data_IF_739602146310
#
_entry.id   IF_739602146310
#
_cell.length_a   1.000
_cell.length_b   1.000
_cell.length_c   1.000
_cell.angle_alpha   90.00
_cell.angle_beta   90.00
_cell.angle_gamma   90.00
#
_symmetry.space_group_name_H-M   'P 1'
#
loop_
_entity.id
_entity.type
_entity.pdbx_description
1 polymer ?
#
# COMPACT_ATOMS: atom_id res chain seq x y z
N UNK A 1 -22.38 -23.99 55.51
CA UNK A 1 -23.70 -24.42 56.35
C UNK A 1 -24.13 -25.16 54.82
N UNK A 2 -24.69 -26.76 54.64
CA UNK A 2 -24.85 -27.96 55.50
C UNK A 2 -26.43 -27.64 54.23
N UNK A 3 -26.57 -28.52 53.15
CA UNK A 3 -27.13 -29.87 53.16
C UNK A 3 -28.12 -30.66 53.15
N UNK A 4 -28.53 -31.07 52.23
CA UNK A 4 -29.79 -32.13 52.48
C UNK A 4 -31.28 -32.12 52.94
N UNK A 5 -32.15 -32.69 52.29
CA UNK A 5 -32.43 -34.12 51.79
C UNK A 5 -33.29 -34.10 50.79
N UNK A 6 -33.59 -34.83 49.69
CA UNK A 6 -33.76 -36.33 49.57
C UNK A 6 -34.62 -37.35 49.81
N UNK A 7 -35.77 -37.73 49.26
CA UNK A 7 -36.04 -39.07 48.98
C UNK A 7 -37.36 -39.01 47.78
N UNK A 8 -37.55 -39.49 46.75
CA UNK A 8 -37.63 -40.79 46.36
C UNK A 8 -39.32 -41.62 46.77
N UNK A 9 -39.97 -42.61 45.54
CA UNK A 9 -40.58 -43.03 45.28
C UNK A 9 -41.21 -42.52 44.51
N UNK A 10 -41.95 -43.98 43.52
CA UNK A 10 -41.75 -45.19 42.54
C UNK A 10 -42.71 -45.06 42.11
N UNK A 11 -42.86 -45.83 40.89
CA UNK A 11 -43.61 -46.83 40.25
C UNK A 11 -45.02 -46.36 39.57
N UNK A 12 -45.93 -46.99 38.62
CA UNK A 12 -45.33 -47.86 37.41
C UNK A 12 -46.52 -48.31 36.24
N UNK A 13 -45.81 -48.49 35.01
CA UNK A 13 -47.02 -48.74 33.63
C UNK A 13 -48.15 -48.72 34.06
N UNK A 14 -48.72 -48.46 32.92
CA UNK A 14 -49.89 -49.38 32.22
C UNK A 14 -50.82 -48.60 30.93
N UNK A 15 -50.94 -48.14 29.75
CA UNK A 15 -51.01 -49.49 28.53
C UNK A 15 -52.73 -48.83 28.62
N UNK A 16 -53.53 -48.47 27.64
CA UNK A 16 -54.41 -48.87 26.61
C UNK A 16 -54.76 -48.14 25.63
N UNK A 17 -54.24 -48.86 24.10
CA UNK A 17 -55.69 -49.15 23.21
C UNK A 17 -56.18 -47.57 23.09
N UNK A 18 -56.69 -46.89 22.13
CA UNK A 18 -58.02 -46.25 21.60
C UNK A 18 -57.66 -45.58 20.09
N UNK A 19 -58.03 -46.21 19.25
CA UNK A 19 -58.61 -45.68 17.85
C UNK A 19 -59.45 -44.13 17.61
N UNK A 20 -59.06 -43.58 16.48
CA UNK A 20 -59.84 -43.22 15.85
C UNK A 20 -60.33 -41.27 16.06
N UNK A 21 -60.30 -40.38 15.29
CA UNK A 21 -60.57 -39.85 13.96
C UNK A 21 -60.36 -38.88 14.02
N UNK A 22 -60.59 -38.36 12.50
CA UNK A 22 -60.34 -37.15 11.73
C UNK A 22 -59.88 -36.11 12.12
N UNK A 23 -58.81 -35.19 12.28
CA UNK A 23 -58.68 -33.53 12.04
C UNK A 23 -58.18 -33.03 11.25
N UNK A 24 -59.47 -31.60 10.41
CA UNK A 24 -59.40 -31.30 9.43
C UNK A 24 -58.12 -30.66 8.79
N UNK A 25 -58.07 -30.63 7.71
CA UNK A 25 -56.97 -29.92 6.91
C UNK A 25 -56.72 -28.74 7.29
N UNK A 26 -56.09 -27.94 8.21
CA UNK A 26 -55.56 -26.49 8.04
C UNK A 26 -54.55 -26.45 6.85
N UNK A 27 -54.91 -25.76 5.16
CA UNK A 27 -53.61 -25.35 4.81
C UNK A 27 -52.84 -24.05 4.82
N UNK A 28 -51.88 -24.53 5.57
CA UNK A 28 -50.81 -23.77 5.64
C UNK A 28 -50.11 -23.08 4.56
N UNK A 29 -49.85 -22.23 4.40
CA UNK A 29 -49.39 -21.64 2.94
C UNK A 29 -48.00 -22.01 3.10
N UNK A 30 -47.43 -22.95 1.81
CA UNK A 30 -45.86 -22.90 1.91
C UNK A 30 -45.56 -21.71 1.18
N UNK A 31 -44.90 -21.10 1.97
CA UNK A 31 -44.13 -19.87 0.86
C UNK A 31 -42.85 -20.42 0.44
N UNK A 32 -42.95 -20.42 -1.00
CA UNK A 32 -42.33 -20.76 -1.90
C UNK A 32 -40.93 -19.52 -1.50
N UNK A 33 -40.13 -20.20 -0.54
CA UNK A 33 -38.68 -19.68 -0.81
C UNK A 33 -38.26 -19.22 -1.54
N UNK A 34 -38.35 -18.71 -3.14
CA UNK A 34 -37.13 -18.88 -4.10
C UNK A 34 -36.21 -17.91 -3.74
N UNK A 35 -34.98 -18.46 -3.16
CA UNK A 35 -33.52 -17.99 -2.97
C UNK A 35 -33.51 -17.00 -4.90
N UNK A 36 -33.58 -15.52 -4.30
CA UNK A 36 -33.03 -14.95 -5.14
C UNK A 36 -32.16 -14.98 -5.00
N UNK A 37 -31.30 -15.31 -6.72
CA UNK A 37 -29.31 -14.84 -6.95
C UNK A 37 -29.68 -13.92 -6.13
N UNK A 38 -29.56 -13.16 -5.23
CA UNK A 38 -28.53 -12.12 -4.58
C UNK A 38 -26.93 -12.34 -5.62
N UNK A 39 -26.28 -11.84 -6.33
CA UNK A 39 -25.10 -11.84 -6.67
C UNK A 39 -24.39 -11.79 -6.03
N UNK A 40 -23.29 -12.48 -5.84
CA UNK A 40 -22.01 -12.53 -5.18
C UNK A 40 -21.24 -11.41 -5.05
N UNK A 41 -21.39 -10.92 -4.16
CA UNK A 41 -20.86 -9.87 -4.19
C UNK A 41 -19.04 -10.33 -4.14
N UNK A 42 -18.59 -9.85 -4.92
CA UNK A 42 -17.11 -10.05 -5.43
C UNK A 42 -16.35 -9.57 -3.95
N UNK A 43 -15.98 -10.26 -3.32
CA UNK A 43 -14.84 -9.79 -1.98
C UNK A 43 -13.89 -9.46 -2.87
N UNK A 44 -13.40 -7.80 -3.31
CA UNK A 44 -12.39 -6.98 -3.37
C UNK A 44 -10.80 -7.43 -3.10
N UNK A 45 -10.54 -7.64 -3.76
CA UNK A 45 -9.12 -8.54 -3.02
C UNK A 45 -8.57 -7.45 -3.08
N UNK A 46 -7.36 -7.66 -1.87
CA UNK A 46 -6.54 -6.62 -1.78
C UNK A 46 -5.65 -6.10 -2.30
N UNK A 47 -5.42 -5.00 -3.15
CA UNK A 47 -4.14 -4.69 -3.80
C UNK A 47 -2.87 -5.16 -3.51
N UNK A 48 -2.26 -4.76 -4.84
CA UNK A 48 -0.87 -5.79 -4.57
C UNK A 48 -0.04 -4.54 -4.06
N UNK A 49 0.47 -4.90 -3.50
CA UNK A 49 1.62 -3.83 -2.92
C UNK A 49 2.52 -4.06 -3.27
N UNK A 50 3.26 -2.53 -4.34
CA UNK A 50 5.07 -2.45 -4.49
C UNK A 50 5.26 -1.77 -3.89
N UNK A 51 6.40 -2.21 -3.23
CA UNK A 51 7.50 -0.88 -2.28
C UNK A 51 8.87 -1.24 -2.85
N UNK A 52 9.22 -0.05 -3.22
CA UNK A 52 10.63 0.55 -3.71
C UNK A 52 11.52 1.61 -2.79
N UNK A 53 12.49 0.52 -2.37
CA UNK A 53 13.70 1.22 -1.94
C UNK A 53 14.74 1.33 -3.06
N UNK A 54 14.47 2.71 -3.19
CA UNK A 54 15.77 3.82 -4.21
C UNK A 54 16.73 4.97 -4.18
N UNK A 55 17.22 5.29 -4.36
CA UNK A 55 18.24 6.56 -4.33
C UNK A 55 17.73 7.45 -5.30
N UNK A 56 17.98 8.89 -4.87
CA UNK A 56 17.12 10.16 -5.92
C UNK A 56 18.37 10.36 -7.33
N UNK A 57 19.14 9.95 -7.16
CA UNK A 57 20.61 10.06 -8.47
C UNK A 57 20.81 8.03 -8.37
N UNK A 58 20.35 7.58 -8.44
CA UNK A 58 20.72 6.09 -8.82
C UNK A 58 20.26 5.90 -10.47
N UNK A 59 20.74 5.92 -11.27
CA UNK A 59 20.17 6.11 -12.68
C UNK A 59 19.12 4.35 -13.03
N UNK A 60 19.47 3.37 -12.14
CA UNK A 60 18.67 2.39 -12.76
C UNK A 60 16.94 2.70 -11.58
N UNK A 61 17.41 3.40 -10.30
CA UNK A 61 15.71 3.67 -10.09
C UNK A 61 15.20 4.92 -10.11
N UNK A 62 16.19 5.64 -11.48
CA UNK A 62 15.15 6.42 -11.88
C UNK A 62 14.27 5.80 -13.11
N UNK A 63 15.48 5.27 -13.82
CA UNK A 63 15.05 4.35 -14.77
C UNK A 63 13.43 3.90 -14.37
N UNK A 64 13.67 2.71 -14.13
CA UNK A 64 11.98 1.94 -12.66
C UNK A 64 11.17 2.80 -12.47
N UNK A 65 11.73 4.16 -11.85
CA UNK A 65 10.09 4.93 -11.74
C UNK A 65 9.69 5.59 -12.74
N UNK A 66 10.13 5.97 -13.90
CA UNK A 66 9.97 7.10 -14.97
C UNK A 66 8.84 6.21 -15.83
N UNK A 67 10.27 4.69 -15.86
CA UNK A 67 9.42 4.06 -17.13
C UNK A 67 8.08 2.51 -16.32
N UNK A 68 8.42 2.20 -15.56
CA UNK A 68 7.67 1.51 -14.66
C UNK A 68 6.98 1.84 -13.61
N UNK A 69 6.99 2.55 -12.73
CA UNK A 69 6.31 2.99 -11.76
C UNK A 69 5.09 3.80 -11.92
N UNK A 70 5.43 5.01 -12.72
CA UNK A 70 4.64 5.97 -13.27
C UNK A 70 3.66 5.51 -13.96
N UNK A 71 4.14 5.24 -15.71
CA UNK A 71 3.24 4.47 -15.91
C UNK A 71 2.48 3.42 -15.85
N UNK A 72 2.66 2.13 -15.23
CA UNK A 72 2.41 1.23 -14.82
C UNK A 72 0.97 1.70 -13.33
N UNK A 73 1.33 2.58 -12.96
CA UNK A 73 0.42 3.14 -11.70
C UNK A 73 -0.63 4.14 -12.48
N UNK A 74 -0.30 5.05 -13.15
CA UNK A 74 -1.47 5.72 -13.96
C UNK A 74 -2.39 4.85 -14.63
N UNK A 75 -1.95 3.52 -15.56
CA UNK A 75 -2.93 2.78 -15.92
C UNK A 75 -3.90 1.67 -14.82
N UNK A 76 -3.57 2.12 -13.77
CA UNK A 76 -3.94 0.59 -12.41
C UNK A 76 -4.77 1.79 -11.53
N UNK A 77 -4.42 3.30 -11.40
CA UNK A 77 -5.15 3.73 -10.37
C UNK A 77 -6.87 4.17 -10.49
N UNK A 78 -7.24 4.20 -11.69
CA UNK A 78 -9.02 3.52 -11.45
C UNK A 78 -9.69 2.42 -10.85
N UNK A 79 -8.96 1.29 -11.23
CA UNK A 79 -8.91 -0.03 -10.46
C UNK A 79 -8.40 -0.08 -8.77
N UNK A 80 -7.68 0.81 -8.29
CA UNK A 80 -6.93 0.93 -7.19
C UNK A 80 -6.52 -0.68 -7.00
N UNK A 81 -6.38 -1.53 -7.88
CA UNK A 81 -5.91 -2.70 -7.49
C UNK A 81 -3.72 -3.04 -7.29
N UNK A 82 -3.14 -1.63 -7.28
CA UNK A 82 -1.62 -1.52 -6.83
C UNK A 82 -1.74 -0.06 -6.33
N UNK A 83 -1.08 -0.75 -4.82
CA UNK A 83 -0.60 0.52 -3.97
C UNK A 83 0.57 0.35 -4.24
N UNK A 84 1.67 1.70 -4.13
CA UNK A 84 2.79 2.00 -4.42
C UNK A 84 2.97 2.51 -2.93
N UNK A 85 4.26 2.27 -2.61
CA UNK A 85 5.13 2.52 -1.34
C UNK A 85 6.68 2.95 -2.02
N UNK A 86 6.94 4.29 -1.69
CA UNK A 86 8.48 4.94 -2.07
C UNK A 86 9.30 5.25 -0.52
N UNK A 87 10.80 4.41 -0.73
CA UNK A 87 11.22 4.31 0.28
C UNK A 87 12.66 5.03 -0.47
N UNK A 88 13.01 6.45 -0.31
CA UNK A 88 14.28 7.29 -0.91
C UNK A 88 14.87 7.17 -0.03
N UNK A 89 16.43 6.33 0.24
CA UNK A 89 17.38 5.65 1.19
C UNK A 89 18.07 5.39 0.80
N UNK A 90 17.64 4.04 0.26
CA UNK A 90 18.64 3.05 -0.53
C UNK A 90 19.69 2.65 0.25
N UNK A 91 21.05 3.11 -0.21
CA UNK A 91 22.24 2.40 0.06
C UNK A 91 22.98 3.57 1.22
N UNK A 92 22.05 4.69 1.38
CA UNK A 92 22.46 5.52 1.73
C UNK A 92 22.91 5.17 3.41
N UNK A 93 23.99 5.68 4.13
CA UNK A 93 24.24 5.17 5.79
C UNK A 93 23.60 6.64 6.67
N UNK A 94 23.04 6.22 7.49
CA UNK A 94 23.18 7.11 8.80
C UNK A 94 24.02 7.42 9.34
N UNK A 95 24.72 8.40 10.16
CA UNK A 95 24.94 8.34 11.56
C UNK A 95 24.67 9.26 12.86
N UNK A 96 24.66 8.86 13.86
CA UNK A 96 23.92 9.66 14.69
C UNK A 96 25.13 10.68 15.37
N UNK A 97 24.87 12.00 14.78
CA UNK A 97 25.44 13.36 15.30
C UNK A 97 24.78 14.08 16.54
N UNK A 98 25.24 13.77 17.65
CA UNK A 98 24.12 14.42 19.03
C UNK A 98 22.91 14.61 18.63
N UNK A 99 21.84 15.49 18.54
CA UNK A 99 20.33 14.82 18.63
C UNK A 99 20.08 14.50 17.00
N UNK A 100 20.98 14.61 16.05
CA UNK A 100 20.52 14.79 14.44
C UNK A 100 21.26 13.67 13.54
N UNK A 101 20.81 13.22 12.72
CA UNK A 101 21.72 11.79 11.82
C UNK A 101 22.50 12.97 11.11
N UNK A 102 23.55 12.69 10.54
CA UNK A 102 24.24 12.90 9.06
C UNK A 102 24.10 11.65 8.00
N UNK A 103 23.59 12.01 6.96
CA UNK A 103 23.46 11.24 5.57
C UNK A 103 24.86 11.35 5.22
N UNK A 104 24.84 9.58 4.55
CA UNK A 104 26.20 9.75 3.46
C UNK A 104 25.38 8.84 2.56
N UNK A 105 25.60 9.11 1.10
CA UNK A 105 25.10 9.06 0.11
C UNK A 105 26.28 8.21 -1.19
N UNK A 106 25.62 7.45 -2.18
CA UNK A 106 26.60 6.67 -2.78
C UNK A 106 26.51 7.66 -3.96
N UNK A 107 26.11 8.66 -4.46
CA UNK A 107 26.19 9.33 -5.83
C UNK A 107 26.26 11.11 -5.19
N UNK A 108 27.16 11.11 -3.67
CA UNK A 108 27.48 12.50 -2.95
C UNK A 108 26.12 13.07 -2.37
N UNK A 109 26.28 14.22 -1.84
CA UNK A 109 25.89 14.78 -0.97
C UNK A 109 24.43 15.73 -1.71
N UNK A 110 24.29 15.76 -2.93
CA UNK A 110 23.25 16.01 -4.04
C UNK A 110 22.06 15.06 -3.86
N UNK A 111 22.51 13.41 -3.79
CA UNK A 111 21.86 12.20 -3.52
C UNK A 111 21.07 12.15 -2.36
N UNK A 112 21.86 12.28 -1.05
CA UNK A 112 21.16 12.31 0.29
C UNK A 112 20.55 13.69 0.03
N UNK A 113 20.56 15.28 -0.26
CA UNK A 113 19.56 16.10 -0.48
C UNK A 113 18.11 16.05 -1.24
N UNK A 114 18.56 15.05 -2.17
CA UNK A 114 17.01 15.02 -3.14
C UNK A 114 16.31 13.85 -2.58
N UNK A 115 17.15 12.81 -1.79
CA UNK A 115 16.12 11.88 -0.86
C UNK A 115 15.00 12.58 0.06
N UNK A 116 16.18 13.77 0.47
CA UNK A 116 15.26 14.27 1.44
C UNK A 116 14.22 15.28 1.06
N UNK A 117 14.34 15.67 -0.31
CA UNK A 117 13.21 16.07 -1.04
C UNK A 117 11.93 14.95 -1.24
N UNK A 118 12.07 14.09 -1.53
CA UNK A 118 11.66 13.25 -1.91
C UNK A 118 10.49 12.76 -0.64
N UNK A 119 11.58 12.14 0.45
CA UNK A 119 10.90 12.15 1.50
C UNK A 119 9.92 13.15 2.30
N UNK A 120 10.04 14.24 2.14
CA UNK A 120 9.21 15.43 2.72
C UNK A 120 8.34 15.48 1.67
N UNK A 121 7.95 15.58 0.54
CA UNK A 121 7.40 15.49 -0.29
C UNK A 121 6.63 14.06 -0.15
N UNK A 122 6.29 13.01 0.34
CA UNK A 122 5.69 11.31 0.90
C UNK A 122 5.09 12.44 1.89
N UNK A 123 6.16 12.55 2.86
CA UNK A 123 5.47 13.33 4.15
C UNK A 123 3.86 13.79 4.00
N UNK A 124 4.32 15.09 3.52
CA UNK A 124 2.84 16.30 2.99
C UNK A 124 2.07 15.41 2.19
N UNK A 125 2.06 14.43 1.43
CA UNK A 125 1.04 13.85 0.32
C UNK A 125 1.19 12.41 0.84
N UNK A 126 0.63 12.26 1.70
CA UNK A 126 0.85 10.64 2.12
C UNK A 126 0.32 9.38 1.22
N UNK A 127 -0.90 9.66 0.60
CA UNK A 127 -1.24 9.00 -0.87
C UNK A 127 -0.46 9.02 -2.09
N UNK A 128 0.02 8.31 -2.59
CA UNK A 128 0.48 7.74 -3.51
C UNK A 128 0.05 8.41 -4.53
N UNK A 129 -1.21 8.39 -4.92
CA UNK A 129 -1.90 9.90 -6.21
C UNK A 129 -1.40 10.90 -6.23
N UNK A 130 -1.37 11.54 -4.72
CA UNK A 130 -0.74 12.88 -4.65
C UNK A 130 0.98 13.28 -4.72
N UNK A 131 1.36 12.17 -4.63
CA UNK A 131 3.42 12.54 -4.93
C UNK A 131 4.00 11.41 -6.40
N UNK A 132 3.28 10.77 -7.08
CA UNK A 132 3.93 9.63 -7.70
C UNK A 132 4.10 10.71 -8.95
N UNK A 133 3.43 11.71 -9.56
CA UNK A 133 3.46 12.74 -10.33
C UNK A 133 4.84 13.44 -9.95
N UNK A 134 4.66 13.88 -8.50
CA UNK A 134 6.09 14.70 -8.57
C UNK A 134 7.92 13.91 -8.13
N UNK A 135 7.41 12.96 -8.30
CA UNK A 135 8.29 11.99 -7.47
C UNK A 135 9.18 11.65 -9.24
N UNK A 136 8.11 10.72 -10.30
CA UNK A 136 8.39 11.15 -11.52
C UNK A 136 8.91 11.83 -12.25
N UNK A 137 8.23 12.94 -11.57
CA UNK A 137 9.62 14.42 -12.38
C UNK A 137 10.47 14.48 -11.74
N UNK A 138 10.87 14.55 -10.50
CA UNK A 138 11.99 14.93 -9.97
C UNK A 138 12.93 13.68 -10.57
N UNK A 139 12.86 12.32 -10.40
CA UNK A 139 13.64 11.26 -10.71
C UNK A 139 14.29 11.73 -12.07
N UNK A 140 13.21 12.15 -12.87
CA UNK A 140 13.84 12.82 -14.16
C UNK A 140 14.55 13.50 -15.05
N UNK A 141 14.68 14.63 -13.47
CA UNK A 141 15.55 16.17 -13.77
C UNK A 141 16.56 16.44 -13.39
N UNK A 142 16.14 15.95 -11.36
CA UNK A 142 17.68 16.01 -10.58
C UNK A 142 18.90 15.68 -11.36
N UNK A 143 18.97 15.27 -11.36
CA UNK A 143 20.42 14.28 -12.05
C UNK A 143 20.81 15.19 -13.48
N UNK A 144 20.20 16.01 -13.96
CA UNK A 144 20.89 16.99 -14.80
C UNK A 144 20.79 18.23 -14.42
N UNK A 145 20.36 19.02 -13.59
CA UNK A 145 19.81 19.69 -12.48
C UNK A 145 20.96 20.13 -10.81
N UNK A 146 20.86 19.45 -10.08
CA UNK A 146 21.64 18.93 -9.05
C UNK A 146 21.00 20.48 -8.05
N UNK A 147 19.82 21.22 -8.39
CA UNK A 147 19.03 21.97 -8.18
C UNK A 147 18.11 21.81 -7.41
N UNK A 148 17.91 21.35 -6.43
CA UNK A 148 16.69 20.50 -5.65
C UNK A 148 15.82 21.69 -5.41
N UNK A 149 15.54 23.13 -5.33
CA UNK A 149 14.83 24.07 -5.19
C UNK A 149 14.40 24.06 -6.73
N UNK A 150 15.31 24.54 -7.38
CA UNK A 150 14.59 24.68 -9.03
C UNK A 150 13.66 22.95 -9.44
N UNK A 151 14.43 21.90 -9.16
CA UNK A 151 13.37 21.19 -9.77
C UNK A 151 12.33 20.92 -8.55
N UNK A 152 12.39 21.13 -7.76
CA UNK A 152 11.07 20.94 -6.76
C UNK A 152 9.98 22.26 -7.07
N UNK A 153 10.71 22.93 -7.24
CA UNK A 153 9.48 24.11 -8.02
C UNK A 153 8.50 23.52 -9.68
N UNK A 154 9.77 23.17 -10.30
CA UNK A 154 9.23 23.03 -11.83
C UNK A 154 8.57 21.32 -11.16
N UNK A 155 8.67 20.33 -10.56
CA UNK A 155 8.02 19.40 -10.34
C UNK A 155 6.63 19.37 -9.55
N UNK A 156 6.73 20.04 -8.63
CA UNK A 156 5.47 20.94 -8.25
C UNK A 156 4.43 21.48 -8.88
N UNK A 157 4.82 22.24 -10.05
CA UNK A 157 3.98 22.66 -11.05
C UNK A 157 3.17 21.47 -11.73
N UNK A 158 4.18 20.41 -12.20
CA UNK A 158 3.83 19.19 -12.81
C UNK A 158 2.87 18.53 -12.06
N UNK A 159 3.08 18.14 -10.79
CA UNK A 159 1.91 17.33 -9.89
C UNK A 159 1.03 18.68 -9.07
N UNK A 160 0.59 19.74 -9.81
CA UNK A 160 -0.33 20.81 -9.32
C UNK A 160 -0.39 21.33 -7.52
N UNK A 161 0.83 21.22 -7.08
CA UNK A 161 0.76 21.66 -5.78
C UNK A 161 0.55 23.18 -5.68
N UNK A 162 0.13 23.50 -4.68
CA UNK A 162 0.08 24.88 -4.21
C UNK A 162 1.36 25.25 -3.99
N UNK A 163 1.50 26.41 -4.28
CA UNK A 163 2.74 27.36 -3.30
C UNK A 163 2.92 27.02 -1.70
N UNK A 164 2.13 27.53 -1.65
CA UNK A 164 1.76 27.26 0.51
C UNK A 164 2.63 25.96 0.29
N UNK A 165 2.36 24.73 -0.63
CA UNK A 165 2.94 23.31 -0.02
C UNK A 165 4.44 22.95 -0.28
N UNK A 166 4.74 23.82 -1.81
CA UNK A 166 5.96 23.60 -1.48
C UNK A 166 7.08 24.78 -1.06
N UNK A 167 6.58 25.74 0.04
CA UNK A 167 7.13 26.12 0.78
C UNK A 167 6.99 25.47 2.33
N UNK A 168 6.23 24.76 2.92
CA UNK A 168 6.07 23.61 3.93
C UNK A 168 7.44 22.39 2.91
N UNK A 169 6.98 22.04 1.90
CA UNK A 169 8.08 20.89 1.86
C UNK A 169 9.34 21.86 1.77
N UNK A 170 9.77 22.48 1.54
CA UNK A 170 11.38 23.33 1.38
C UNK A 170 11.91 23.55 2.76
N UNK A 171 10.66 24.01 3.47
CA UNK A 171 11.30 24.15 4.87
C UNK A 171 11.60 22.47 5.34
N UNK A 172 10.59 21.73 5.60
CA UNK A 172 11.27 20.50 5.39
C UNK A 172 12.30 20.25 5.33
N UNK A 173 12.47 20.02 4.08
CA UNK A 173 13.89 19.46 3.26
C UNK A 173 15.14 20.28 4.36
N UNK A 174 15.03 21.33 4.28
CA UNK A 174 16.28 22.24 5.42
C UNK A 174 16.27 22.31 6.73
N UNK A 175 15.12 21.83 7.03
CA UNK A 175 15.03 21.67 8.86
C UNK A 175 14.98 20.26 9.45
N UNK A 176 14.48 20.30 10.71
CA UNK A 176 14.91 19.27 11.47
C UNK A 176 13.97 18.06 11.17
N UNK A 177 12.99 18.44 10.64
CA UNK A 177 11.75 17.57 10.61
C UNK A 177 12.36 16.81 9.18
N UNK A 178 12.78 17.15 8.19
CA UNK A 178 13.77 16.59 7.07
C UNK A 178 14.45 15.58 7.38
N UNK A 179 15.74 16.10 8.26
CA UNK A 179 16.21 14.74 9.15
C UNK A 179 15.60 13.65 9.94
N UNK A 180 14.65 14.22 10.46
CA UNK A 180 13.84 13.08 11.17
C UNK A 180 13.09 11.88 10.42
N UNK A 181 12.69 12.59 9.04
CA UNK A 181 11.86 11.74 8.40
C UNK A 181 12.97 10.94 7.61
N UNK A 182 13.91 11.54 6.85
CA UNK A 182 14.90 10.70 6.56
C UNK A 182 15.56 9.21 7.46
N UNK A 183 15.64 9.31 8.41
CA UNK A 183 15.78 8.58 9.75
C UNK A 183 15.05 7.59 9.74
N UNK A 184 13.70 8.25 9.45
CA UNK A 184 12.72 6.97 9.23
C UNK A 184 12.44 6.66 8.36
N UNK A 185 12.70 7.00 6.95
CA UNK A 185 13.22 6.00 5.62
C UNK A 185 14.53 4.92 5.62
N UNK A 186 15.48 5.37 6.62
CA UNK A 186 16.16 4.17 6.81
C UNK A 186 15.85 3.26 8.02
N UNK A 187 15.19 3.54 8.85
CA UNK A 187 14.77 2.53 9.61
C UNK A 187 13.83 1.91 8.92
N UNK A 188 12.90 2.49 7.72
CA UNK A 188 12.00 1.12 7.60
C UNK A 188 12.84 0.46 6.13
N UNK A 189 13.88 0.96 5.68
CA UNK A 189 15.13 0.29 4.43
C UNK A 189 16.23 -0.91 5.36
N UNK A 190 15.29 -1.95 4.88
CA UNK A 190 15.73 -3.12 5.81
C UNK A 190 17.55 -3.59 4.82
N UNK A 191 18.05 -4.90 5.05
CA UNK A 191 19.06 -5.54 4.26
C UNK A 191 18.61 -5.65 3.00
N UNK A 192 19.40 -5.44 1.97
CA UNK A 192 19.41 -4.86 0.53
C UNK A 192 20.58 -5.37 -0.20
N UNK A 193 20.76 -5.85 -1.07
CA UNK A 193 22.22 -6.00 -1.94
C UNK A 193 22.20 -5.04 -3.12
N UNK A 194 21.39 -4.15 -3.66
CA UNK A 194 21.38 -3.31 -4.26
C UNK A 194 20.07 -2.65 -4.40
N UNK A 195 20.03 -1.38 -5.07
CA UNK A 195 18.92 -0.64 -5.58
C UNK A 195 18.77 -0.44 -7.12
N UNK A 196 17.37 -0.18 -7.96
CA UNK A 196 16.46 -0.52 -6.89
C UNK A 196 15.74 -2.09 -6.46
N UNK A 197 15.86 -1.72 -4.94
CA UNK A 197 15.13 -2.72 -4.61
C UNK A 197 13.57 -3.11 -4.26
N UNK A 198 12.75 -4.13 -5.22
CA UNK A 198 12.21 -4.02 -5.54
C UNK A 198 11.07 -5.04 -5.26
N UNK A 199 9.86 -5.25 -3.99
CA UNK A 199 9.01 -6.11 -3.35
C UNK A 199 7.68 -5.46 -4.10
N UNK A 200 7.25 -6.89 -4.24
CA UNK A 200 6.02 -7.15 -4.54
C UNK A 200 4.98 -8.08 -3.40
N UNK A 201 4.25 -7.51 -2.76
CA UNK A 201 3.48 -8.07 -1.28
C UNK A 201 4.39 -8.83 -0.42
N UNK A 202 5.56 -8.04 -0.35
CA UNK A 202 6.65 -7.98 0.40
C UNK A 202 7.53 -9.07 0.16
N UNK A 203 7.59 -9.36 -1.18
CA UNK A 203 8.76 -10.67 -2.00
C UNK A 203 9.34 -10.22 -2.95
N UNK A 204 10.68 -10.13 -2.86
CA UNK A 204 11.72 -9.63 -4.04
C UNK A 204 11.49 -10.06 -4.99
N UNK A 205 11.33 -8.92 -6.21
CA UNK A 205 10.74 -9.50 -7.58
C UNK A 205 11.33 -8.80 -8.69
N UNK A 206 12.44 -9.76 -8.90
CA UNK A 206 13.63 -9.19 -10.50
C UNK A 206 13.30 -8.79 -11.24
N UNK A 207 11.94 -9.01 -11.86
CA UNK A 207 11.50 -9.34 -13.18
C UNK A 207 10.50 -7.58 -13.49
N UNK A 208 10.47 -7.06 -12.12
CA UNK A 208 9.50 -5.49 -12.04
C UNK A 208 10.29 -4.82 -12.34
N UNK A 209 11.51 -4.76 -12.68
CA UNK A 209 12.47 -3.62 -13.69
C UNK A 209 11.89 -3.69 -14.98
N UNK A 210 11.28 -4.29 -15.83
CA UNK A 210 10.92 -4.26 -17.25
C UNK A 210 9.41 -5.03 -17.28
N UNK A 211 8.49 -5.04 -15.88
CA UNK A 211 7.31 -6.10 -16.57
C UNK A 211 6.49 -5.90 -14.88
N UNK A 212 6.84 -4.67 -14.55
CA UNK A 212 5.46 -4.33 -13.71
C UNK A 212 4.34 -4.48 -13.47
N UNK A 213 3.57 -3.57 -14.76
CA UNK A 213 2.14 -4.27 -15.07
C UNK A 213 1.76 -5.47 -15.11
N UNK A 214 2.43 -6.37 -15.94
CA UNK A 214 2.01 -7.32 -15.91
C UNK A 214 2.56 -8.54 -15.05
N UNK A 215 3.47 -7.90 -14.12
CA UNK A 215 3.60 -8.91 -12.46
C UNK A 215 2.04 -8.60 -11.75
N UNK A 216 2.10 -7.00 -11.66
CA UNK A 216 0.81 -6.42 -11.16
C UNK A 216 -0.34 -7.17 -11.36
N UNK A 217 -0.75 -7.21 -12.57
CA UNK A 217 -1.78 -8.08 -13.07
C UNK A 217 -2.14 -9.39 -13.22
N UNK A 218 -1.06 -9.94 -13.26
CA UNK A 218 -1.06 -11.30 -12.42
C UNK A 218 -1.04 -12.26 -10.78
N UNK A 219 -0.39 -11.12 -10.36
CA UNK A 219 -0.49 -11.27 -8.42
C UNK A 219 -1.99 -10.50 -8.36
N UNK A 220 -2.46 -10.00 -8.97
CA UNK A 220 -3.83 -9.43 -8.31
C UNK A 220 -5.15 -10.91 -8.72
N UNK A 221 -5.85 -10.63 -7.35
CA UNK A 221 -6.46 -12.25 -7.43
C UNK A 221 -7.94 -11.56 -7.22
N UNK A 222 -8.62 -10.57 -7.75
CA UNK A 222 -10.01 -9.66 -7.63
C UNK A 222 -10.27 -9.56 -9.26
N UNK A 223 -10.97 -9.59 -9.55
CA UNK A 223 -11.37 -8.71 -10.71
C UNK A 223 -10.30 -7.95 -11.31
N UNK A 224 -9.64 -8.43 -13.05
CA UNK A 224 -8.63 -7.92 -13.53
C UNK A 224 -9.05 -6.75 -14.14
N UNK A 225 -8.92 -5.43 -14.29
CA UNK A 225 -9.30 -4.48 -15.26
C UNK A 225 -9.04 -4.73 -16.54
N UNK A 226 -9.51 -4.30 -17.29
CA UNK A 226 -8.99 -4.65 -18.88
C UNK A 226 -8.12 -4.15 -19.48
N UNK A 227 -7.26 -3.61 -18.97
CA UNK A 227 -5.77 -3.36 -18.99
C UNK A 227 -4.76 -4.00 -18.84
N UNK A 228 -5.25 -5.30 -17.73
CA UNK A 228 -4.76 -6.87 -17.41
C UNK A 228 -5.10 -7.72 -18.25
N UNK A 229 -5.98 -7.56 -19.37
CA UNK A 229 -6.25 -8.41 -20.56
C UNK A 229 -5.62 -8.84 -21.72
N UNK A 230 -4.46 -8.42 -21.60
CA UNK A 230 -3.18 -8.68 -22.87
C UNK A 230 -2.38 -9.73 -22.80
#
# INVERSE_FOLDING_TARGET
MSRQSLLLILAQCAIVIGFSHTASLRQEAVQDFRISEQGAATLEANPVNLTLYFESLCGACQEFIVHQVVPTWSKLEASGILQVHLIPFGNAKETKVGEKYTFECQHGPDECQGNIVETCTIHYFPKEKDHIVFIGCFEQKYDESHDWQATLETCAKAANFSQAKVAEISQCVSGDLGNTLEHAMAARTGPHQWVPWILLDGVLNMDAETRLLELVCDAYKGAKPTVCSK
#
